data_IF_315073442894
#
_entry.id   IF_315073442894
#
_cell.length_a   1.000
_cell.length_b   1.000
_cell.length_c   1.000
_cell.angle_alpha   90.00
_cell.angle_beta   90.00
_cell.angle_gamma   90.00
#
_symmetry.space_group_name_H-M   'P 1'
#
loop_
_entity.id
_entity.type
_entity.pdbx_description
1 polymer ?
#
# COMPACT_ATOMS: atom_id res chain seq x y z
N UNK A 1 69.38 10.23 -12.89
CA UNK A 1 69.38 10.96 -13.70
C UNK A 1 68.05 12.47 -13.78
N UNK A 2 68.11 13.55 -13.44
CA UNK A 2 67.86 14.90 -13.68
C UNK A 2 66.80 15.25 -14.43
N UNK A 3 66.01 15.77 -13.60
CA UNK A 3 66.04 17.15 -13.53
C UNK A 3 66.31 18.62 -13.76
N UNK A 4 65.30 18.64 -14.71
CA UNK A 4 64.94 20.42 -15.36
C UNK A 4 63.58 20.82 -15.00
N UNK A 5 63.16 22.02 -14.31
CA UNK A 5 63.09 22.96 -14.29
C UNK A 5 63.38 24.21 -15.32
N UNK A 6 62.02 24.62 -15.79
CA UNK A 6 61.59 25.72 -15.60
C UNK A 6 62.14 26.90 -16.86
N UNK A 7 61.37 27.84 -17.55
CA UNK A 7 61.16 28.79 -17.28
C UNK A 7 59.82 29.44 -18.63
N UNK A 8 58.66 30.13 -18.41
CA UNK A 8 58.36 31.60 -17.70
C UNK A 8 58.64 32.71 -18.39
N UNK A 9 57.57 32.81 -18.93
CA UNK A 9 57.63 34.93 -19.02
C UNK A 9 56.33 35.02 -19.26
N UNK A 10 55.57 35.93 -19.00
CA UNK A 10 54.58 36.42 -19.41
C UNK A 10 54.53 38.08 -19.60
N UNK A 11 53.70 39.40 -19.39
CA UNK A 11 52.36 39.34 -19.64
C UNK A 11 51.83 40.62 -20.04
N UNK A 12 50.55 40.96 -19.91
CA UNK A 12 49.72 42.35 -19.68
C UNK A 12 48.49 42.22 -21.34
N UNK A 13 47.56 43.09 -20.88
CA UNK A 13 47.10 43.74 -20.05
C UNK A 13 46.04 44.11 -19.67
N UNK A 14 44.98 43.74 -18.57
CA UNK A 14 44.67 44.97 -17.63
C UNK A 14 44.05 46.29 -18.49
N UNK A 15 42.74 46.53 -17.94
CA UNK A 15 41.82 47.18 -17.03
C UNK A 15 40.64 47.27 -16.60
N UNK A 16 40.21 46.92 -15.27
CA UNK A 16 40.11 47.99 -14.33
C UNK A 16 39.00 49.28 -14.64
N UNK A 17 38.46 49.52 -13.38
CA UNK A 17 37.78 49.68 -12.58
C UNK A 17 36.35 49.91 -11.65
N UNK A 18 35.42 49.34 -11.02
CA UNK A 18 35.70 49.84 -9.47
C UNK A 18 34.59 51.42 -9.32
N UNK A 19 34.13 52.11 -8.65
CA UNK A 19 33.29 51.91 -7.51
C UNK A 19 32.31 52.84 -7.67
N UNK A 20 31.32 51.77 -6.41
CA UNK A 20 30.59 52.67 -5.42
C UNK A 20 29.38 52.28 -4.62
N UNK A 21 28.59 52.25 -3.98
CA UNK A 21 27.32 51.78 -3.75
C UNK A 21 26.51 53.21 -2.86
N UNK A 22 25.21 52.88 -2.37
CA UNK A 22 24.78 53.95 -1.43
C UNK A 22 23.66 52.77 -0.91
N UNK A 23 23.36 52.72 0.41
CA UNK A 23 22.53 52.35 0.73
C UNK A 23 21.22 53.45 1.02
N UNK A 24 20.07 52.73 0.74
CA UNK A 24 18.73 53.50 0.52
C UNK A 24 17.50 52.43 0.91
N UNK A 25 16.98 52.89 2.05
CA UNK A 25 15.70 51.91 2.57
C UNK A 25 14.39 52.33 2.36
N UNK A 26 13.60 51.56 1.72
CA UNK A 26 12.10 51.82 2.08
C UNK A 26 11.32 50.95 0.70
N UNK A 27 10.38 50.50 1.76
CA UNK A 27 9.01 49.59 1.56
C UNK A 27 7.91 49.13 -0.08
N UNK A 28 8.13 47.95 -0.09
CA UNK A 28 6.87 47.76 -0.84
C UNK A 28 5.72 47.85 -0.96
N UNK A 29 5.10 48.39 -1.69
CA UNK A 29 3.73 47.83 -2.05
C UNK A 29 3.38 47.72 -3.49
N UNK A 30 2.51 46.90 -3.62
CA UNK A 30 2.19 46.17 -4.83
C UNK A 30 0.56 45.63 -4.52
N UNK A 31 -0.61 45.98 -5.77
CA UNK A 31 -1.71 45.96 -5.27
C UNK A 31 -2.39 44.25 -5.47
N UNK A 32 -3.54 44.06 -5.03
CA UNK A 32 -3.82 42.77 -5.23
C UNK A 32 -4.57 42.25 -6.84
N UNK A 33 -4.92 41.31 -7.02
CA UNK A 33 -5.25 41.12 -8.53
C UNK A 33 -6.87 40.57 -8.62
N UNK A 34 -7.67 40.52 -9.60
CA UNK A 34 -9.57 40.88 -9.85
C UNK A 34 -9.84 39.19 -9.40
N UNK A 35 -10.90 39.63 -9.08
CA UNK A 35 -11.57 38.55 -9.05
C UNK A 35 -12.14 37.64 -10.22
N UNK A 36 -12.38 36.00 -10.09
CA UNK A 36 -12.56 35.09 -10.85
C UNK A 36 -14.40 34.65 -10.50
N UNK A 37 -15.26 35.02 -11.61
CA UNK A 37 -15.98 35.04 -12.36
C UNK A 37 -17.27 33.61 -11.90
N UNK A 38 -17.62 32.99 -11.13
CA UNK A 38 -18.39 31.38 -10.48
C UNK A 38 -18.93 31.07 -11.85
N UNK A 39 -18.88 30.12 -12.76
CA UNK A 39 -20.22 29.53 -13.38
C UNK A 39 -20.56 28.01 -13.02
N UNK A 40 -21.92 28.29 -12.64
CA UNK A 40 -22.18 26.91 -11.70
C UNK A 40 -23.25 26.25 -13.38
N UNK A 41 -22.94 24.90 -13.22
CA UNK A 41 -23.59 23.87 -13.71
C UNK A 41 -23.31 22.66 -13.10
N UNK A 42 -24.23 21.12 -12.59
CA UNK A 42 -24.39 20.07 -12.56
C UNK A 42 -24.10 18.72 -12.82
N UNK A 43 -23.05 18.05 -12.50
CA UNK A 43 -22.81 17.01 -13.08
C UNK A 43 -22.48 16.01 -12.20
N UNK A 44 -23.27 14.62 -11.47
CA UNK A 44 -23.13 13.41 -10.62
C UNK A 44 -21.88 13.00 -10.97
N UNK A 45 -21.00 13.28 -10.10
CA UNK A 45 -19.92 12.09 -9.70
C UNK A 45 -19.70 11.84 -8.46
N UNK A 46 -19.47 10.55 -8.39
CA UNK A 46 -19.41 10.36 -6.98
C UNK A 46 -17.96 10.56 -6.43
N UNK A 47 -18.20 11.97 -5.66
CA UNK A 47 -16.41 12.20 -5.31
C UNK A 47 -16.10 11.33 -4.39
N UNK A 48 -15.58 10.58 -5.19
CA UNK A 48 -14.11 9.68 -3.59
C UNK A 48 -13.03 10.84 -3.47
N UNK A 49 -13.16 11.28 -2.43
CA UNK A 49 -12.17 12.35 -2.04
C UNK A 49 -11.28 11.46 -1.98
N UNK A 50 -9.88 11.80 -2.26
CA UNK A 50 -8.63 11.36 -1.86
C UNK A 50 -8.84 11.55 -0.47
N UNK A 51 -8.51 10.63 0.73
CA UNK A 51 -8.29 10.74 1.99
C UNK A 51 -6.97 11.44 2.11
N UNK A 52 -6.63 12.26 2.22
CA UNK A 52 -5.53 13.19 2.38
C UNK A 52 -4.80 12.72 3.41
N UNK A 53 -4.31 11.40 3.45
CA UNK A 53 -3.38 10.96 4.78
C UNK A 53 -2.24 12.63 4.83
N UNK A 54 -2.60 13.25 6.05
CA UNK A 54 -1.94 14.38 6.60
C UNK A 54 -0.29 13.97 6.93
N UNK A 55 0.32 14.10 5.67
CA UNK A 55 1.63 14.23 5.15
C UNK A 55 2.51 14.59 7.05
N UNK A 56 3.22 13.08 7.20
CA UNK A 56 3.69 13.35 8.28
C UNK A 56 4.20 14.32 8.71
N UNK A 57 4.71 15.41 9.56
CA UNK A 57 5.51 16.65 9.90
C UNK A 57 6.93 15.25 9.91
N UNK A 58 7.89 15.65 8.79
CA UNK A 58 8.61 15.18 8.63
C UNK A 58 10.02 15.60 9.41
N UNK A 59 9.59 16.70 10.40
CA UNK A 59 10.68 16.86 11.31
C UNK A 59 11.23 16.12 12.04
N UNK A 60 11.34 14.98 11.90
CA UNK A 60 11.53 14.45 12.89
C UNK A 60 13.27 12.82 12.37
N UNK A 61 13.28 13.16 10.80
CA UNK A 61 14.53 12.85 10.61
C UNK A 61 15.49 13.59 10.73
N UNK A 62 17.02 13.08 10.65
CA UNK A 62 18.34 13.57 10.78
C UNK A 62 18.36 14.04 9.63
N UNK A 63 18.41 15.13 9.19
CA UNK A 63 19.14 15.80 8.15
C UNK A 63 20.54 15.45 7.13
N UNK A 64 19.69 14.00 6.51
CA UNK A 64 20.99 12.78 6.14
C UNK A 64 20.37 11.88 5.18
N UNK A 65 19.31 11.53 6.16
CA UNK A 65 18.88 10.30 5.70
C UNK A 65 17.63 10.46 3.96
N UNK A 66 18.01 11.86 3.73
CA UNK A 66 16.62 11.99 2.59
C UNK A 66 16.89 11.93 0.94
N UNK A 67 18.14 11.56 1.03
CA UNK A 67 18.09 11.15 -0.17
C UNK A 67 18.98 9.33 -0.19
N UNK A 68 18.62 8.88 -0.18
CA UNK A 68 18.28 7.19 -0.59
C UNK A 68 17.73 6.98 -1.63
N UNK A 69 19.00 7.21 -3.01
CA UNK A 69 18.31 7.00 -3.99
C UNK A 69 17.94 5.94 -4.16
N UNK A 70 16.51 5.68 -4.23
CA UNK A 70 16.23 4.30 -4.78
C UNK A 70 15.94 4.06 -5.76
N UNK A 71 16.54 4.29 -7.06
CA UNK A 71 16.80 3.94 -8.53
C UNK A 71 17.83 3.25 -8.38
N UNK A 72 18.97 2.63 -7.01
CA UNK A 72 19.99 1.53 -6.72
C UNK A 72 19.33 0.61 -6.98
N UNK A 73 17.55 -0.38 -7.41
CA UNK A 73 17.41 -1.18 -7.09
C UNK A 73 17.49 -1.74 -8.46
N UNK A 74 17.51 -3.23 -8.40
CA UNK A 74 17.76 -3.31 -10.06
C UNK A 74 16.39 -4.27 -10.37
N UNK A 75 15.67 -4.32 -10.82
CA UNK A 75 13.74 -4.55 -11.18
C UNK A 75 14.23 -5.84 -12.12
N UNK A 76 14.51 -5.94 -12.39
CA UNK A 76 14.85 -7.45 -13.06
C UNK A 76 15.23 -8.20 -11.64
N UNK A 77 15.70 -7.94 -10.69
CA UNK A 77 16.37 -8.72 -9.63
C UNK A 77 15.00 -8.85 -8.19
N UNK A 78 14.12 -7.84 -8.42
CA UNK A 78 13.09 -7.99 -7.54
C UNK A 78 12.18 -8.70 -8.38
N UNK A 79 12.02 -8.48 -9.63
CA UNK A 79 10.74 -9.85 -10.37
C UNK A 79 11.36 -10.95 -10.24
N UNK A 80 12.61 -11.50 -10.57
CA UNK A 80 12.91 -12.50 -9.84
C UNK A 80 13.03 -13.03 -8.63
N UNK A 81 13.29 -12.21 -7.79
CA UNK A 81 12.75 -12.95 -6.32
C UNK A 81 11.37 -12.90 -5.90
N UNK A 82 10.56 -12.72 -6.99
CA UNK A 82 9.21 -12.46 -6.86
C UNK A 82 8.77 -14.14 -8.11
N UNK A 83 9.66 -14.36 -9.05
CA UNK A 83 8.95 -15.09 -9.79
C UNK A 83 9.68 -16.93 -9.12
N UNK A 84 10.31 -16.77 -8.18
CA UNK A 84 11.11 -17.86 -7.78
C UNK A 84 10.17 -18.18 -6.62
N UNK A 85 9.08 -17.19 -6.23
CA UNK A 85 7.77 -17.61 -5.22
C UNK A 85 6.76 -18.01 -5.96
N UNK A 86 6.34 -17.11 -6.98
CA UNK A 86 5.01 -17.32 -7.70
C UNK A 86 4.97 -17.09 -8.79
N UNK A 87 4.87 -18.07 -10.13
CA UNK A 87 5.00 -17.86 -11.27
C UNK A 87 3.31 -16.96 -11.68
N UNK A 88 2.52 -17.14 -10.50
CA UNK A 88 1.31 -16.20 -10.80
C UNK A 88 1.57 -14.59 -10.85
N UNK A 89 2.19 -14.31 -9.32
CA UNK A 89 2.35 -13.33 -9.07
C UNK A 89 3.24 -12.21 -9.72
N UNK A 90 4.23 -13.13 -10.19
CA UNK A 90 5.63 -12.68 -11.88
C UNK A 90 4.85 -12.36 -12.75
N UNK A 91 3.56 -13.11 -13.22
CA UNK A 91 2.98 -13.36 -14.86
C UNK A 91 2.21 -11.76 -14.52
N UNK A 92 1.95 -11.03 -13.54
CA UNK A 92 1.45 -9.72 -13.12
C UNK A 92 2.32 -8.50 -13.56
N UNK A 93 3.49 -8.66 -12.61
CA UNK A 93 4.21 -8.01 -12.96
C UNK A 93 5.44 -7.75 -13.85
N UNK A 94 4.91 -8.93 -14.53
CA UNK A 94 6.29 -9.44 -15.68
C UNK A 94 6.89 -7.95 -16.78
N UNK A 95 5.10 -7.33 -17.27
CA UNK A 95 5.22 -6.11 -18.15
C UNK A 95 5.18 -5.15 -17.78
N UNK A 96 5.72 -5.31 -16.27
CA UNK A 96 5.24 -3.92 -15.79
C UNK A 96 6.45 -3.10 -15.17
N UNK A 97 6.51 -1.91 -15.32
CA UNK A 97 7.75 -1.24 -15.31
C UNK A 97 7.60 -0.45 -13.60
N UNK A 98 8.62 -0.19 -12.46
CA UNK A 98 8.38 0.40 -11.47
C UNK A 98 8.83 2.08 -11.67
N UNK A 99 7.96 2.39 -12.34
CA UNK A 99 8.07 4.26 -12.86
C UNK A 99 6.75 4.68 -12.57
N UNK A 100 5.80 4.16 -11.68
CA UNK A 100 4.62 4.36 -11.46
C UNK A 100 3.74 4.81 -12.61
N UNK A 101 3.76 4.28 -14.06
CA UNK A 101 3.03 4.53 -15.19
C UNK A 101 2.88 3.57 -14.97
N UNK A 102 0.87 3.55 -15.96
CA UNK A 102 0.12 2.12 -16.07
C UNK A 102 0.42 1.72 -17.14
N UNK A 103 0.48 0.27 -17.05
CA UNK A 103 1.20 -0.26 -18.43
C UNK A 103 -0.21 -1.82 -18.48
N UNK A 104 -0.25 -2.29 -19.41
CA UNK A 104 -1.25 -3.09 -19.40
C UNK A 104 -1.12 -4.26 -19.18
N UNK A 105 -1.73 -4.88 -18.12
CA UNK A 105 -1.35 -6.40 -17.71
C UNK A 105 -1.91 -7.42 -18.53
N UNK A 106 -3.40 -7.56 -19.11
CA UNK A 106 -4.19 -8.25 -19.25
C UNK A 106 -5.27 -7.40 -20.52
N UNK A 107 -5.73 -8.38 -21.52
CA UNK A 107 -7.11 -8.10 -22.15
C UNK A 107 -8.02 -9.45 -22.21
N UNK A 108 -8.78 -9.35 -22.02
CA UNK A 108 -9.81 -10.64 -22.04
C UNK A 108 -11.10 -10.09 -22.92
N UNK A 109 -11.72 -10.84 -23.76
CA UNK A 109 -12.93 -10.79 -24.31
C UNK A 109 -13.61 -10.84 -23.62
N UNK A 110 -14.94 -11.12 -23.28
CA UNK A 110 -16.34 -11.07 -22.82
C UNK A 110 -17.14 -11.31 -23.32
N UNK A 111 -18.00 -11.78 -23.89
CA UNK A 111 -19.11 -11.34 -24.71
C UNK A 111 -18.92 -10.42 -26.13
N UNK A 112 -19.46 -8.84 -26.03
CA UNK A 112 -19.17 -7.95 -27.09
C UNK A 112 -18.58 -7.21 -26.29
N UNK A 113 -17.85 -6.60 -24.93
CA UNK A 113 -17.11 -6.26 -24.27
C UNK A 113 -15.72 -6.69 -24.05
N UNK A 114 -14.31 -5.76 -24.65
CA UNK A 114 -13.05 -6.12 -23.82
C UNK A 114 -12.52 -5.86 -22.75
N UNK A 115 -12.50 -7.07 -21.73
CA UNK A 115 -11.87 -6.16 -20.19
C UNK A 115 -10.57 -5.88 -20.29
N UNK A 116 -9.88 -5.06 -19.87
CA UNK A 116 -8.54 -4.83 -19.27
C UNK A 116 -7.96 -4.42 -18.02
N UNK A 117 -6.67 -4.59 -18.00
CA UNK A 117 -5.99 -4.41 -16.56
C UNK A 117 -4.43 -3.76 -16.45
N UNK A 118 -5.22 -2.36 -16.32
CA UNK A 118 -3.64 -1.80 -15.92
C UNK A 118 -3.54 -1.40 -14.91
N UNK A 119 -1.71 -2.01 -14.38
CA UNK A 119 -1.17 -1.87 -12.96
C UNK A 119 -0.28 -0.30 -13.20
N UNK A 120 -0.28 0.07 -12.39
CA UNK A 120 1.18 1.17 -12.05
C UNK A 120 1.99 0.11 -10.92
N UNK A 121 3.49 0.32 -11.06
CA UNK A 121 3.82 0.12 -9.40
C UNK A 121 4.94 1.46 -9.37
N UNK A 122 5.08 1.96 -8.00
CA UNK A 122 5.60 3.00 -7.37
C UNK A 122 6.24 2.88 -6.30
N UNK A 123 7.72 2.76 -6.33
CA UNK A 123 8.31 2.71 -5.11
C UNK A 123 9.04 3.83 -4.64
N UNK A 124 8.34 3.99 -3.57
CA UNK A 124 8.94 5.53 -2.57
C UNK A 124 8.98 5.30 -1.00
N UNK A 125 9.24 6.42 -0.38
CA UNK A 125 9.43 6.63 0.92
C UNK A 125 7.81 7.28 1.19
N UNK A 126 6.60 6.76 2.35
CA UNK A 126 5.49 8.07 2.28
C UNK A 126 5.19 7.38 3.68
N UNK A 127 6.23 7.66 4.97
CA UNK A 127 5.63 7.34 6.14
C UNK A 127 6.61 5.73 6.39
N UNK A 128 5.67 5.19 7.44
CA UNK A 128 5.71 3.59 8.03
C UNK A 128 4.68 2.96 7.77
N UNK A 129 4.06 2.86 6.15
CA UNK A 129 3.10 1.77 5.95
C UNK A 129 4.26 0.87 4.92
N UNK A 130 4.29 -0.24 4.96
CA UNK A 130 5.01 -0.50 3.95
C UNK A 130 4.70 -0.96 2.56
N UNK A 131 3.25 -0.99 2.50
CA UNK A 131 3.03 -1.17 1.11
C UNK A 131 1.53 -0.35 0.85
N UNK A 132 0.68 -0.40 -0.20
CA UNK A 132 -0.51 -0.11 -0.74
C UNK A 132 -1.30 -0.31 -1.69
N UNK A 133 -2.07 -1.52 -1.98
CA UNK A 133 -2.69 -1.70 -2.95
C UNK A 133 -3.98 -0.96 -3.49
N UNK A 134 -3.83 -0.27 -4.29
CA UNK A 134 -5.15 0.43 -4.25
C UNK A 134 -6.71 -0.68 -5.25
N UNK A 135 -8.12 -0.32 -4.87
CA UNK A 135 -8.62 -1.07 -5.69
C UNK A 135 -9.22 -0.56 -7.03
N UNK A 136 -9.38 -1.41 -7.92
CA UNK A 136 -9.42 -1.50 -9.49
C UNK A 136 -10.20 0.22 -9.35
N UNK A 137 -9.69 1.27 -10.04
CA UNK A 137 -10.71 2.19 -10.91
C UNK A 137 -11.20 1.58 -12.21
N UNK A 138 -12.43 1.34 -11.98
CA UNK A 138 -13.20 1.27 -13.36
C UNK A 138 -13.59 2.04 -14.28
N UNK A 139 -12.88 2.10 -15.26
CA UNK A 139 -13.09 3.34 -16.77
C UNK A 139 -13.73 2.30 -18.09
N UNK A 140 -15.10 2.82 -18.19
CA UNK A 140 -15.70 2.32 -19.27
C UNK A 140 -15.85 3.30 -20.68
N UNK A 141 -15.07 2.44 -21.64
CA UNK A 141 -15.39 3.39 -22.80
C UNK A 141 -16.55 2.35 -23.85
N UNK A 142 -17.58 2.52 -23.70
CA UNK A 142 -18.81 2.72 -24.48
C UNK A 142 -18.53 2.51 -26.02
N UNK A 143 -17.77 3.48 -26.69
CA UNK A 143 -17.75 3.61 -28.25
C UNK A 143 -16.75 2.12 -29.05
N UNK A 144 -15.93 1.66 -27.57
CA UNK A 144 -14.90 1.27 -27.75
C UNK A 144 -15.26 -0.51 -27.42
N UNK A 145 -16.64 -0.98 -26.78
CA UNK A 145 -16.95 -1.44 -25.83
C UNK A 145 -16.05 -1.98 -24.98
N UNK A 146 -15.05 -1.15 -24.42
CA UNK A 146 -13.86 -1.40 -23.50
C UNK A 146 -14.29 -1.07 -22.08
N UNK A 147 -13.82 -1.99 -21.07
CA UNK A 147 -13.86 -1.67 -19.67
C UNK A 147 -12.67 -1.94 -18.97
N UNK A 148 -11.60 -0.82 -18.69
CA UNK A 148 -10.02 -0.50 -18.18
C UNK A 148 -10.44 -0.92 -16.69
N UNK A 149 -9.57 -1.73 -16.09
CA UNK A 149 -9.93 -1.53 -14.31
C UNK A 149 -8.31 -1.37 -14.08
N UNK A 150 -8.18 -0.23 -13.18
CA UNK A 150 -6.86 0.82 -13.07
C UNK A 150 -6.37 0.10 -11.78
N UNK A 151 -5.11 -0.66 -11.66
CA UNK A 151 -4.92 -0.61 -9.85
C UNK A 151 -3.69 0.31 -9.82
N UNK A 152 -3.31 0.68 -8.64
CA UNK A 152 -1.77 1.14 -8.34
C UNK A 152 -1.75 0.06 -7.24
N UNK A 153 0.03 0.06 -7.21
CA UNK A 153 0.52 -0.84 -5.85
C UNK A 153 1.56 0.74 -5.67
N UNK A 154 1.40 0.80 -4.30
CA UNK A 154 2.89 2.09 -3.76
C UNK A 154 3.28 0.96 -2.75
N UNK A 155 5.15 0.74 -3.19
CA UNK A 155 5.96 -0.36 -2.08
C UNK A 155 6.57 0.95 -1.36
N UNK A 156 6.83 0.92 -0.06
CA UNK A 156 7.53 1.80 0.74
C UNK A 156 8.78 0.38 1.50
N UNK A 157 10.21 0.66 1.14
CA UNK A 157 10.81 -0.08 1.96
C UNK A 157 11.03 0.47 3.33
N UNK A 158 10.18 1.26 4.15
CA UNK A 158 10.62 2.07 5.47
C UNK A 158 11.32 1.12 6.49
N UNK A 159 11.24 0.07 6.53
CA UNK A 159 12.02 -1.31 7.43
C UNK A 159 13.33 -1.52 6.57
N UNK A 160 14.32 -0.64 5.68
CA UNK A 160 15.06 -0.97 5.27
C UNK A 160 16.50 -1.11 6.76
N UNK A 161 16.40 -0.15 7.42
CA UNK A 161 17.51 -0.15 8.53
C UNK A 161 16.52 -0.86 9.92
N UNK A 162 15.91 -1.97 9.70
CA UNK A 162 15.40 -2.48 11.01
C UNK A 162 16.73 -3.41 11.20
N UNK A 163 17.49 -3.34 12.22
CA UNK A 163 18.89 -3.96 12.80
C UNK A 163 18.19 -5.37 12.36
N UNK A 164 17.29 -6.16 12.71
CA UNK A 164 17.18 -7.93 11.80
C UNK A 164 17.09 -7.96 10.74
N UNK A 165 17.07 -6.98 9.79
CA UNK A 165 16.83 -7.59 8.33
C UNK A 165 18.41 -6.89 7.86
N UNK A 166 19.00 -5.89 8.77
CA UNK A 166 20.74 -5.76 8.58
C UNK A 166 21.48 -6.17 8.98
N UNK A 167 21.09 -7.28 10.40
CA UNK A 167 21.65 -8.56 9.98
C UNK A 167 22.07 -9.69 9.05
N UNK A 168 20.74 -9.88 8.89
CA UNK A 168 20.41 -10.73 7.70
C UNK A 168 21.06 -10.66 6.52
N UNK A 169 20.85 -8.73 6.15
CA UNK A 169 20.98 -8.61 4.96
C UNK A 169 22.07 -7.49 5.15
N UNK A 170 23.85 -7.87 5.18
CA UNK A 170 24.26 -6.58 5.42
C UNK A 170 24.33 -5.44 4.17
N UNK A 171 24.43 -6.18 2.95
CA UNK A 171 24.06 -5.49 1.30
C UNK A 171 23.29 -4.81 1.23
N UNK A 172 23.27 -3.10 0.83
CA UNK A 172 22.40 -2.09 0.73
C UNK A 172 21.20 -2.53 -0.06
N UNK A 173 21.76 -3.05 -1.41
CA UNK A 173 21.04 -3.07 -2.94
C UNK A 173 19.92 -4.52 -2.41
N UNK A 174 20.73 -5.72 -2.05
CA UNK A 174 20.17 -6.80 -1.64
C UNK A 174 19.38 -6.74 -0.61
N UNK A 175 19.52 -5.54 0.41
CA UNK A 175 18.62 -5.60 1.26
C UNK A 175 17.11 -4.78 1.01
N UNK A 176 17.38 -3.45 0.10
CA UNK A 176 16.36 -2.81 -0.45
C UNK A 176 15.55 -3.76 -2.15
N UNK A 177 16.34 -4.85 -2.20
CA UNK A 177 15.58 -5.44 -3.52
C UNK A 177 14.58 -6.47 -2.51
N UNK A 178 15.42 -7.28 -1.74
CA UNK A 178 14.36 -7.87 -0.87
C UNK A 178 13.32 -7.16 -0.58
N UNK A 179 13.39 -6.42 -0.23
CA UNK A 179 12.44 -5.56 0.83
C UNK A 179 10.72 -5.41 -0.44
N UNK A 180 11.40 -4.89 -1.33
CA UNK A 180 10.65 -4.03 -2.62
C UNK A 180 9.95 -5.44 -2.81
N UNK A 181 10.63 -6.65 -3.11
CA UNK A 181 9.90 -7.65 -3.50
C UNK A 181 9.13 -8.35 -2.42
N UNK A 182 9.38 -8.18 -1.41
CA UNK A 182 8.44 -9.12 -0.30
C UNK A 182 7.37 -7.98 -0.13
N UNK A 183 7.03 -6.48 -0.13
CA UNK A 183 6.16 -5.56 -0.18
C UNK A 183 5.40 -6.01 -1.32
N UNK A 184 6.25 -5.70 -2.46
CA UNK A 184 5.35 -5.89 -3.61
C UNK A 184 4.47 -7.38 -3.94
N UNK A 185 4.76 -8.31 -3.26
CA UNK A 185 4.25 -9.82 -2.52
C UNK A 185 3.30 -9.81 -2.64
N UNK A 186 3.22 -9.02 -1.15
CA UNK A 186 1.99 -9.16 -0.55
C UNK A 186 1.27 -8.00 -1.35
N UNK A 187 1.51 -6.89 -1.57
CA UNK A 187 0.48 -6.13 -2.49
C UNK A 187 0.02 -6.63 -3.63
N UNK A 188 0.49 -7.51 -4.31
CA UNK A 188 0.35 -7.86 -4.95
C UNK A 188 -0.91 -9.23 -4.84
N UNK A 189 -0.88 -10.24 -4.13
CA UNK A 189 -1.57 -10.50 -3.48
C UNK A 189 -3.02 -10.40 -3.42
N UNK A 190 -3.13 -8.81 -2.22
CA UNK A 190 -4.44 -7.83 -2.52
C UNK A 190 -4.84 -7.91 -4.23
N UNK A 191 -4.34 -7.44 -4.95
CA UNK A 191 -4.12 -6.87 -6.44
C UNK A 191 -5.23 -7.67 -6.74
N UNK A 192 -4.28 -9.80 -6.63
CA UNK A 192 -4.98 -10.53 -7.35
C UNK A 192 -6.76 -10.61 -6.83
N UNK A 193 -6.54 -9.99 -5.32
CA UNK A 193 -7.52 -10.63 -4.76
C UNK A 193 -9.14 -9.73 -5.29
N UNK A 194 -8.88 -8.49 -5.47
CA UNK A 194 -9.55 -7.54 -5.49
C UNK A 194 -10.12 -7.49 -7.41
N UNK A 195 -9.15 -8.18 -8.10
CA UNK A 195 -9.91 -8.43 -9.51
C UNK A 195 -10.47 -9.57 -9.70
N UNK A 196 -9.92 -11.26 -8.60
CA UNK A 196 -11.69 -11.92 -8.83
C UNK A 196 -12.36 -11.74 -8.29
N UNK A 197 -12.83 -10.15 -7.80
CA UNK A 197 -13.91 -10.00 -7.71
C UNK A 197 -14.73 -8.70 -8.20
N UNK A 198 -14.05 -8.23 -9.06
CA UNK A 198 -14.32 -7.12 -9.93
C UNK A 198 -14.31 -8.08 -11.36
N UNK A 199 -13.91 -8.58 -11.34
CA UNK A 199 -14.13 -9.08 -13.07
C UNK A 199 -15.07 -10.07 -13.07
N UNK A 200 -15.90 -9.81 -14.65
CA UNK A 200 -17.22 -11.03 -14.83
C UNK A 200 -16.80 -12.13 -14.61
N UNK A 201 -17.50 -13.20 -14.23
CA UNK A 201 -17.87 -14.43 -13.40
C UNK A 201 -17.42 -15.36 -14.47
N UNK A 202 -16.87 -14.97 -15.75
CA UNK A 202 -15.87 -16.17 -16.65
C UNK A 202 -14.05 -15.61 -16.97
N UNK A 203 -13.55 -14.94 -16.17
CA UNK A 203 -12.36 -14.67 -16.21
C UNK A 203 -11.68 -15.94 -15.09
N UNK A 204 -10.82 -16.17 -16.13
CA UNK A 204 -9.83 -17.20 -15.49
C UNK A 204 -9.43 -17.02 -13.61
N UNK A 205 -9.91 -17.74 -12.78
CA UNK A 205 -9.44 -17.11 -11.26
C UNK A 205 -8.36 -17.83 -11.15
N UNK A 206 -7.57 -16.66 -10.38
CA UNK A 206 -5.70 -16.85 -10.12
C UNK A 206 -6.51 -17.81 -8.94
N UNK A 207 -5.13 -18.87 -8.58
CA UNK A 207 -5.13 -19.92 -7.35
C UNK A 207 -5.22 -19.06 -6.15
N UNK A 208 -4.28 -17.78 -6.12
CA UNK A 208 -4.17 -17.07 -4.97
C UNK A 208 -5.83 -16.88 -4.78
N UNK A 209 -6.98 -16.58 -5.84
CA UNK A 209 -7.82 -15.60 -5.15
C UNK A 209 -8.93 -16.63 -4.91
N UNK A 210 -9.34 -17.96 -5.37
CA UNK A 210 -9.57 -19.10 -4.91
C UNK A 210 -9.13 -20.08 -3.44
N UNK A 211 -8.13 -19.98 -2.79
CA UNK A 211 -7.64 -20.34 -2.53
C UNK A 211 -7.95 -19.15 -1.01
N UNK A 212 -7.98 -17.90 -1.31
CA UNK A 212 -8.46 -16.68 -0.32
C UNK A 212 -10.04 -16.82 -0.37
N UNK A 213 -10.84 -17.12 -1.32
CA UNK A 213 -12.11 -17.30 -1.21
C UNK A 213 -12.63 -18.47 -0.14
N UNK A 214 -11.68 -19.78 -0.63
CA UNK A 214 -12.22 -20.80 0.55
C UNK A 214 -11.92 -20.45 1.89
N UNK A 215 -10.72 -19.70 2.24
CA UNK A 215 -10.19 -19.35 3.64
C UNK A 215 -11.56 -18.23 4.07
N UNK A 216 -12.08 -17.41 2.89
CA UNK A 216 -13.19 -16.50 3.74
C UNK A 216 -14.41 -17.15 3.94
N UNK A 217 -14.73 -18.29 3.04
CA UNK A 217 -15.87 -18.84 3.10
C UNK A 217 -15.91 -19.99 4.15
N UNK A 218 -14.30 -20.31 4.81
CA UNK A 218 -14.61 -21.33 6.23
C UNK A 218 -14.85 -20.38 7.16
N UNK A 219 -13.96 -19.06 7.14
CA UNK A 219 -14.13 -18.12 8.46
C UNK A 219 -15.39 -17.72 8.47
N UNK A 220 -16.30 -17.97 7.95
CA UNK A 220 -18.05 -17.31 7.74
C UNK A 220 -18.51 -18.66 7.84
N UNK A 221 -18.27 -19.63 8.01
CA UNK A 221 -18.91 -21.07 8.50
C UNK A 221 -19.04 -20.97 9.83
N UNK A 222 -20.51 -21.97 9.77
CA UNK A 222 -20.67 -22.60 11.37
C UNK A 222 -19.95 -22.70 12.26
N UNK A 223 -18.93 -23.48 11.60
CA UNK A 223 -17.78 -24.00 12.13
C UNK A 223 -16.85 -22.97 13.00
N UNK A 224 -16.86 -22.16 12.38
CA UNK A 224 -16.27 -20.69 13.00
C UNK A 224 -16.92 -19.75 13.77
N UNK A 225 -18.42 -19.73 13.75
CA UNK A 225 -19.32 -18.82 14.37
C UNK A 225 -18.71 -18.58 15.53
N UNK A 226 -18.40 -19.04 16.63
CA UNK A 226 -18.43 -18.49 17.93
C UNK A 226 -16.93 -17.27 18.21
N UNK A 227 -16.06 -17.68 17.27
CA UNK A 227 -14.62 -16.56 16.79
C UNK A 227 -15.48 -15.65 15.60
N UNK A 228 -16.14 -16.07 14.74
CA UNK A 228 -16.25 -14.87 13.84
C UNK A 228 -17.17 -13.78 14.19
N UNK A 229 -18.00 -14.48 15.25
CA UNK A 229 -18.63 -13.47 16.00
C UNK A 229 -18.06 -12.64 17.15
N UNK A 230 -17.44 -13.11 17.72
CA UNK A 230 -16.61 -12.18 18.54
C UNK A 230 -16.09 -11.10 17.75
N UNK A 231 -14.91 -11.20 16.68
CA UNK A 231 -14.53 -10.77 16.05
C UNK A 231 -15.78 -8.77 15.34
N UNK A 232 -16.68 -9.86 15.20
CA UNK A 232 -17.80 -8.73 14.54
C UNK A 232 -17.96 -8.23 15.50
N UNK A 233 -18.36 -8.42 16.83
CA UNK A 233 -19.10 -7.73 17.71
C UNK A 233 -18.05 -6.58 18.09
N UNK A 234 -16.86 -7.73 18.56
CA UNK A 234 -15.49 -6.41 18.13
C UNK A 234 -15.99 -5.11 17.62
N UNK A 235 -15.91 -5.20 16.12
CA UNK A 235 -15.71 -4.53 15.30
C UNK A 235 -17.11 -3.41 15.79
N UNK A 236 -18.34 -3.98 15.52
CA UNK A 236 -19.52 -3.69 15.89
C UNK A 236 -19.40 -1.97 17.21
N UNK A 237 -18.69 -2.78 17.96
CA UNK A 237 -18.49 -1.92 19.09
C UNK A 237 -17.59 -1.08 19.04
N UNK A 238 -16.28 -0.98 18.33
CA UNK A 238 -15.70 -0.07 17.39
C UNK A 238 -16.40 1.37 16.57
N UNK A 239 -16.95 0.87 15.84
CA UNK A 239 -17.71 1.27 14.95
C UNK A 239 -19.08 2.24 15.88
N UNK A 240 -19.95 2.04 17.00
CA UNK A 240 -20.64 2.84 17.97
C UNK A 240 -19.88 3.62 18.48
N UNK A 241 -18.51 3.44 19.32
CA UNK A 241 -17.57 4.22 20.04
C UNK A 241 -16.71 4.82 19.22
N UNK A 242 -17.42 5.01 17.80
CA UNK A 242 -16.53 6.28 16.96
C UNK A 242 -17.41 7.51 16.67
N UNK A 243 -16.97 8.62 16.17
CA UNK A 243 -17.97 9.51 15.98
C UNK A 243 -18.85 9.05 14.28
N UNK A 244 -20.48 9.88 15.28
CA UNK A 244 -22.02 8.92 14.58
C UNK A 244 -21.49 9.95 13.11
N UNK A 245 -21.27 9.00 11.94
CA UNK A 245 -21.26 9.18 10.75
C UNK A 245 -22.75 9.40 10.20
N UNK A 246 -23.18 10.40 10.37
CA UNK A 246 -24.61 10.66 9.30
C UNK A 246 -25.14 9.73 8.34
N UNK A 247 -24.76 8.16 8.70
CA UNK A 247 -24.96 7.19 7.48
C UNK A 247 -26.11 6.58 8.17
N UNK A 248 -26.74 5.83 7.55
CA UNK A 248 -27.84 4.90 8.16
C UNK A 248 -26.79 3.38 9.02
N UNK A 249 -28.12 2.65 9.82
CA UNK A 249 -27.43 1.86 10.40
C UNK A 249 -26.60 0.36 9.30
N UNK A 250 -27.30 0.84 8.06
CA UNK A 250 -26.76 -0.57 6.80
C UNK A 250 -25.46 -0.03 6.82
N UNK A 251 -25.07 1.11 6.65
CA UNK A 251 -23.75 1.92 5.76
C UNK A 251 -22.54 1.28 7.49
N UNK A 252 -23.04 0.94 8.68
CA UNK A 252 -22.40 0.92 9.42
C UNK A 252 -21.85 -0.85 9.99
N UNK A 253 -23.64 -1.08 9.25
CA UNK A 253 -23.18 -2.70 9.04
C UNK A 253 -22.23 -3.46 7.36
N UNK A 254 -22.31 -2.89 6.55
CA UNK A 254 -21.88 -2.76 5.59
C UNK A 254 -20.38 -2.41 6.00
N UNK A 255 -19.70 -1.43 6.38
CA UNK A 255 -17.88 -1.52 7.26
C UNK A 255 -17.61 -1.96 7.76
N UNK A 256 -18.68 -3.35 8.98
CA UNK A 256 -18.12 -3.98 9.69
C UNK A 256 -17.78 -4.88 8.61
N UNK A 257 -18.24 -5.41 7.80
CA UNK A 257 -18.79 -6.41 7.02
C UNK A 257 -17.35 -6.23 5.85
N UNK A 258 -16.54 -5.00 5.55
CA UNK A 258 -15.52 -4.81 4.79
C UNK A 258 -14.51 -5.03 6.00
N UNK A 259 -14.40 -4.84 7.00
CA UNK A 259 -13.21 -4.63 7.73
C UNK A 259 -12.97 -5.79 7.97
N UNK A 260 -14.22 -6.85 8.47
CA UNK A 260 -14.11 -8.06 8.77
C UNK A 260 -13.28 -9.01 7.57
N UNK A 261 -13.86 -8.71 6.22
CA UNK A 261 -13.18 -9.20 5.01
C UNK A 261 -11.47 -8.81 4.96
N UNK A 262 -11.35 -7.62 5.10
CA UNK A 262 -10.12 -7.23 5.05
C UNK A 262 -9.36 -7.96 6.08
N UNK A 263 -9.76 -7.87 7.37
CA UNK A 263 -8.86 -8.70 8.27
C UNK A 263 -8.26 -10.03 7.27
N UNK A 264 -9.62 -11.08 6.99
CA UNK A 264 -8.88 -12.19 6.66
C UNK A 264 -8.23 -12.32 5.33
N UNK A 265 -8.55 -11.15 4.81
CA UNK A 265 -7.41 -10.37 3.32
C UNK A 265 -6.22 -10.75 3.82
N UNK A 266 -5.68 -9.92 5.27
CA UNK A 266 -4.68 -10.03 5.58
C UNK A 266 -3.81 -11.15 6.33
N UNK A 267 -4.55 -11.37 6.89
CA UNK A 267 -4.23 -12.69 7.36
C UNK A 267 -3.64 -13.66 6.43
N UNK A 268 -4.30 -14.03 5.42
CA UNK A 268 -3.84 -14.91 4.27
C UNK A 268 -2.65 -14.29 3.11
N UNK A 269 -2.90 -12.80 2.88
CA UNK A 269 -1.45 -12.12 2.69
C UNK A 269 -0.38 -11.99 3.02
N UNK A 270 -0.40 -11.40 4.42
CA UNK A 270 1.07 -12.05 5.09
C UNK A 270 1.05 -13.67 5.78
N UNK A 271 0.60 -14.31 5.79
CA UNK A 271 0.68 -16.41 5.88
C UNK A 271 1.90 -16.31 4.30
N UNK A 272 1.25 -15.80 3.37
CA UNK A 272 1.60 -16.39 2.54
C UNK A 272 2.80 -15.91 2.07
N UNK A 273 2.90 -14.27 2.19
CA UNK A 273 4.39 -14.07 1.95
C UNK A 273 5.33 -13.84 2.74
N UNK A 274 5.13 -13.96 4.06
CA UNK A 274 6.25 -14.59 5.33
C UNK A 274 6.84 -16.01 5.24
N UNK A 275 5.60 -16.67 4.16
CA UNK A 275 6.24 -18.29 4.05
C UNK A 275 7.01 -18.27 2.52
N UNK A 276 6.67 -17.42 1.65
CA UNK A 276 7.35 -17.52 0.60
C UNK A 276 8.52 -16.80 0.49
N UNK A 277 9.33 -16.22 1.79
CA UNK A 277 10.42 -15.26 1.99
C UNK A 277 11.25 -15.90 3.50
N UNK A 278 10.78 -17.33 3.55
CA UNK A 278 11.40 -18.12 4.68
C UNK A 278 11.34 -17.03 6.10
N UNK A 279 10.10 -16.37 6.46
CA UNK A 279 9.87 -15.27 7.05
C UNK A 279 8.87 -16.28 8.35
N UNK A 280 8.94 -15.87 10.04
CA UNK A 280 8.39 -16.97 10.73
C UNK A 280 7.25 -15.52 10.72
N UNK A 281 6.06 -16.03 10.72
CA UNK A 281 4.70 -15.42 10.77
C UNK A 281 4.07 -16.10 12.65
N UNK A 282 3.09 -15.02 13.07
CA UNK A 282 2.90 -15.33 14.07
C UNK A 282 1.79 -15.02 14.12
N UNK A 283 0.67 -15.65 14.64
CA UNK A 283 -1.08 -14.98 14.41
C UNK A 283 -0.93 -13.80 15.97
N UNK A 284 -0.58 -14.22 16.89
CA UNK A 284 -0.49 -12.94 18.06
C UNK A 284 0.27 -12.10 17.44
N UNK A 285 1.44 -11.90 16.57
CA UNK A 285 2.01 -10.55 16.10
C UNK A 285 0.63 -10.17 15.55
N UNK A 286 0.33 -11.03 14.20
CA UNK A 286 -0.68 -10.56 13.23
C UNK A 286 -1.12 -9.98 13.79
N UNK A 287 -2.44 -10.48 14.45
CA UNK A 287 -3.37 -9.84 15.11
C UNK A 287 -3.64 -8.64 15.66
N UNK A 288 -1.98 -8.30 16.96
CA UNK A 288 -1.96 -7.41 17.69
C UNK A 288 -1.86 -5.90 16.62
N UNK A 289 -1.24 -6.40 15.23
CA UNK A 289 -0.91 -5.08 13.92
C UNK A 289 -1.98 -4.98 13.63
N UNK A 290 -3.25 -5.95 13.34
CA UNK A 290 -4.65 -5.43 12.52
C UNK A 290 -5.52 -4.69 13.41
N UNK A 291 -5.40 -5.43 14.27
CA UNK A 291 -6.66 -5.03 15.28
C UNK A 291 -6.36 -3.21 15.72
N UNK A 292 -4.98 -3.07 15.82
CA UNK A 292 -5.26 -1.66 15.48
C UNK A 292 -4.83 -1.29 14.36
N UNK A 293 -5.06 -1.77 13.36
CA UNK A 293 -5.22 -0.84 11.98
C UNK A 293 -6.90 -1.44 11.33
N UNK A 294 -8.05 -2.28 11.78
CA UNK A 294 -8.79 -2.13 11.63
C UNK A 294 -9.64 -1.01 12.83
N UNK A 295 -9.39 -0.92 13.93
CA UNK A 295 -10.31 0.34 14.37
C UNK A 295 -9.68 1.51 14.00
N UNK A 296 -8.43 1.74 13.14
CA UNK A 296 -8.49 3.35 12.24
C UNK A 296 -9.23 2.82 11.29
N UNK A 297 -9.61 1.93 10.38
CA UNK A 297 -10.71 2.09 9.61
C UNK A 297 -11.96 1.62 10.05
N UNK A 298 -12.09 1.59 11.24
CA UNK A 298 -13.42 2.14 12.06
C UNK A 298 -13.21 3.22 12.00
N UNK A 299 -12.39 4.32 11.95
CA UNK A 299 -12.52 5.60 12.38
C UNK A 299 -11.71 6.27 13.30
N UNK A 300 -11.92 7.65 13.56
CA UNK A 300 -11.36 8.63 14.80
C UNK A 300 -12.06 8.25 15.87
N UNK A 301 -11.28 7.48 17.07
CA UNK A 301 -11.54 7.55 18.47
C UNK A 301 -12.03 9.26 19.46
N UNK A 302 -13.15 9.21 19.93
CA UNK A 302 -13.41 10.52 20.43
C UNK A 302 -12.49 10.22 21.73
N UNK A 303 -11.88 11.58 22.55
CA UNK A 303 -11.19 11.77 23.67
C UNK A 303 -12.46 11.28 24.74
N UNK A 304 -13.39 11.32 24.86
CA UNK A 304 -14.08 10.74 25.85
C UNK A 304 -14.15 9.04 25.67
N UNK A 305 -14.33 8.62 24.53
CA UNK A 305 -14.00 6.77 24.49
C UNK A 305 -12.57 6.66 24.32
N UNK A 306 -11.95 6.66 24.83
CA UNK A 306 -10.74 6.63 24.53
C UNK A 306 -9.92 5.11 25.58
N UNK A 307 -10.71 5.33 26.64
CA UNK A 307 -10.31 4.04 27.47
C UNK A 307 -11.14 2.40 26.95
N UNK A 308 -12.60 2.72 26.83
CA UNK A 308 -13.58 1.81 26.06
C UNK A 308 -12.85 1.48 24.61
N UNK A 309 -12.46 2.63 23.89
CA UNK A 309 -11.73 2.08 22.82
C UNK A 309 -10.62 1.23 22.87
N UNK A 310 -9.50 1.44 23.46
CA UNK A 310 -8.28 0.44 24.01
C UNK A 310 -9.28 -0.88 24.32
N UNK A 311 -9.64 -0.66 25.35
CA UNK A 311 -10.30 -1.95 25.63
C UNK A 311 -10.77 -2.99 24.90
N UNK A 312 -11.94 -2.37 23.50
CA UNK A 312 -12.45 -2.86 22.28
C UNK A 312 -11.24 -3.65 21.77
N UNK A 313 -10.10 -2.29 20.81
CA UNK A 313 -8.92 -3.13 20.40
C UNK A 313 -8.13 -4.08 21.21
N UNK A 314 -8.04 -4.53 22.20
CA UNK A 314 -7.18 -5.47 22.93
C UNK A 314 -8.24 -6.87 23.43
N UNK A 315 -9.92 -6.76 23.04
CA UNK A 315 -10.42 -7.82 22.77
C UNK A 315 -10.66 -8.49 21.37
N UNK A 316 -11.06 -7.39 20.16
CA UNK A 316 -10.16 -7.64 18.79
C UNK A 316 -9.30 -8.16 18.59
N UNK A 317 -8.11 -8.02 19.23
CA UNK A 317 -6.99 -8.82 19.48
C UNK A 317 -7.10 -9.88 19.95
N UNK A 318 -7.67 -10.24 20.82
CA UNK A 318 -7.47 -11.44 21.39
C UNK A 318 -8.62 -12.57 20.82
N UNK A 319 -9.42 -12.10 20.14
CA UNK A 319 -10.85 -13.19 19.13
C UNK A 319 -9.76 -12.83 17.79
N UNK A 320 -9.27 -11.84 17.42
CA UNK A 320 -8.59 -12.78 15.95
C UNK A 320 -7.58 -13.31 16.10
N UNK A 321 -6.82 -13.30 17.46
CA UNK A 321 -5.61 -14.36 17.59
C UNK A 321 -6.51 -15.77 17.39
N UNK A 322 -7.60 -15.87 18.27
CA UNK A 322 -8.23 -17.12 18.75
C UNK A 322 -8.82 -17.52 16.94
N UNK A 323 -9.76 -16.36 16.39
CA UNK A 323 -10.17 -16.54 14.89
C UNK A 323 -9.10 -17.38 14.28
N UNK A 324 -8.23 -16.90 14.11
CA UNK A 324 -6.97 -17.24 13.02
C UNK A 324 -6.14 -18.42 13.66
N UNK A 325 -6.02 -18.80 14.96
CA UNK A 325 -5.13 -19.90 15.36
C UNK A 325 -6.51 -21.06 14.26
N UNK A 326 -7.86 -20.86 14.41
CA UNK A 326 -8.86 -22.04 14.23
C UNK A 326 -8.50 -22.30 13.05
N UNK A 327 -8.77 -21.00 11.74
CA UNK A 327 -8.55 -20.91 10.22
C UNK A 327 -7.11 -21.92 10.34
N UNK A 328 -5.96 -21.62 11.12
CA UNK A 328 -4.67 -22.87 10.61
C UNK A 328 -5.13 -23.97 10.87
N UNK A 329 -5.75 -24.70 12.13
CA UNK A 329 -5.58 -25.37 12.69
C UNK A 329 -6.70 -26.49 11.57
N UNK A 330 -7.72 -26.12 10.90
CA UNK A 330 -8.16 -26.56 9.82
C UNK A 330 -7.80 -26.97 8.74
N UNK A 331 -6.24 -26.06 8.49
CA UNK A 331 -5.69 -26.87 7.25
C UNK A 331 -4.53 -27.59 7.56
N UNK A 332 -4.29 -27.91 8.65
CA UNK A 332 -3.42 -29.56 9.09
C UNK A 332 -3.80 -30.62 8.81
N UNK A 333 -5.44 -30.93 9.38
CA UNK A 333 -6.02 -31.52 9.06
C UNK A 333 -6.47 -31.77 7.71
N UNK A 334 -6.25 -31.41 6.52
CA UNK A 334 -6.72 -32.05 5.23
C UNK A 334 -5.46 -32.74 4.50
N UNK A 335 -4.03 -32.43 4.81
CA UNK A 335 -2.80 -32.53 4.51
C UNK A 335 -2.24 -33.58 5.15
N UNK A 336 -3.17 -34.13 5.74
CA UNK A 336 -3.03 -35.92 6.75
C UNK A 336 -3.86 -36.92 5.55
N UNK A 337 -4.38 -36.35 4.73
CA UNK A 337 -5.51 -37.58 3.72
C UNK A 337 -5.13 -37.62 2.52
N UNK A 338 -4.15 -37.35 2.09
CA UNK A 338 -3.50 -37.59 0.59
C UNK A 338 -1.92 -38.53 0.76
#
# INVERSE_FOLDING_TARGET
MQGIRSRKTSPKEKTSLLVHGAWGTLSSASSPPPPVVQYSSPSAHPVFYPVSFPTPDCSLFPPGLLYLDLNIYRESMIKFLIREQSEDLYRLIKKVHFDGKYYRVECVRSGEWEHCWDLAIRVQFFGMMQGLAFEPEKIVSRKNRKIIYRSLVLVNPYELWERKLAERLWNLQDRLEFLIAKILFHECIHTLIFLGKTLPSGFEQTKIFLEFREMLKFANSEKLCPESCGVQSCLRNLADLGPNYPGSSEKKLDQVSEVYEFLINEKYSIKKTDLAFDLSWSNKKVSRNYSKIAALKMGPCKEANKKPWKKEINRLHKDLEKLYDRIDSNQGSESEIN
#
